data_IF_671739494513
#
_entry.id   IF_671739494513
#
_cell.length_a   1.000
_cell.length_b   1.000
_cell.length_c   1.000
_cell.angle_alpha   90.00
_cell.angle_beta   90.00
_cell.angle_gamma   90.00
#
_symmetry.space_group_name_H-M   'P 1'
#
loop_
_entity.id
_entity.type
_entity.pdbx_description
1 polymer ?
#
# COMPACT_ATOMS: atom_id res chain seq x y z
N UNK A 1 33.20 -67.71 -11.26
CA UNK A 1 32.41 -66.72 -11.40
C UNK A 1 32.07 -66.41 -12.44
N UNK A 2 31.02 -65.65 -12.40
CA UNK A 2 30.39 -65.15 -13.25
C UNK A 2 28.82 -64.21 -12.47
N UNK A 3 29.59 -62.76 -11.89
CA UNK A 3 27.93 -62.01 -11.41
C UNK A 3 27.08 -61.99 -11.99
N UNK A 4 25.78 -61.20 -11.75
CA UNK A 4 25.04 -60.37 -12.08
C UNK A 4 23.82 -60.89 -13.13
N UNK A 5 22.96 -60.36 -13.47
CA UNK A 5 21.92 -59.32 -13.25
C UNK A 5 20.54 -59.50 -12.81
N UNK A 6 20.31 -58.91 -11.41
CA UNK A 6 18.59 -59.07 -11.04
C UNK A 6 18.22 -57.73 -11.98
N UNK A 7 16.99 -57.35 -12.52
CA UNK A 7 16.08 -56.91 -13.31
C UNK A 7 15.12 -56.09 -12.24
N UNK A 8 15.47 -55.01 -11.65
CA UNK A 8 14.35 -54.06 -10.99
C UNK A 8 14.23 -52.76 -11.97
N UNK A 9 13.60 -53.31 -12.91
CA UNK A 9 13.50 -51.98 -14.15
C UNK A 9 11.84 -51.15 -14.21
N UNK A 10 11.26 -50.81 -13.03
CA UNK A 10 10.21 -50.32 -13.18
C UNK A 10 10.04 -49.61 -11.91
N UNK A 11 10.21 -49.41 -11.17
CA UNK A 11 10.64 -48.21 -9.91
C UNK A 11 10.90 -47.09 -9.43
N UNK A 12 12.20 -47.22 -10.58
CA UNK A 12 12.37 -45.48 -10.66
C UNK A 12 12.16 -44.53 -11.25
N UNK A 13 11.49 -44.94 -12.28
CA UNK A 13 10.97 -44.14 -13.65
C UNK A 13 9.87 -42.98 -12.67
N UNK A 14 9.30 -43.54 -12.16
CA UNK A 14 7.94 -42.64 -11.49
C UNK A 14 8.39 -41.85 -10.42
N UNK A 15 9.17 -41.89 -9.74
CA UNK A 15 9.84 -40.66 -8.82
C UNK A 15 10.25 -39.62 -9.07
N UNK A 16 10.73 -39.75 -10.26
CA UNK A 16 11.71 -38.39 -10.87
C UNK A 16 10.48 -37.63 -11.45
N UNK A 17 9.24 -38.03 -12.07
CA UNK A 17 8.50 -37.36 -13.03
C UNK A 17 7.68 -36.15 -11.56
N UNK A 18 7.09 -37.09 -10.76
CA UNK A 18 6.67 -36.06 -9.69
C UNK A 18 7.81 -35.02 -9.07
N UNK A 19 9.06 -35.11 -8.83
CA UNK A 19 9.66 -34.01 -8.80
C UNK A 19 9.46 -32.87 -9.90
N UNK A 20 9.66 -32.99 -10.76
CA UNK A 20 9.82 -31.77 -11.67
C UNK A 20 8.44 -30.98 -12.14
N UNK A 21 7.82 -31.63 -11.53
CA UNK A 21 6.07 -30.94 -11.62
C UNK A 21 5.69 -29.54 -10.20
N UNK A 22 6.87 -30.17 -9.43
CA UNK A 22 6.82 -29.34 -8.25
C UNK A 22 7.70 -28.05 -8.50
N UNK A 23 8.41 -27.79 -9.57
CA UNK A 23 9.26 -26.40 -9.58
C UNK A 23 8.81 -25.69 -10.92
N UNK A 24 7.40 -25.92 -11.64
CA UNK A 24 6.49 -25.11 -11.87
C UNK A 24 6.27 -24.83 -10.93
N UNK A 25 6.74 -23.93 -10.04
CA UNK A 25 6.08 -23.25 -8.83
C UNK A 25 5.92 -21.85 -9.61
N UNK A 26 4.33 -21.55 -9.22
CA UNK A 26 3.99 -20.40 -9.45
C UNK A 26 4.75 -19.32 -9.16
N UNK A 27 4.92 -17.98 -10.36
CA UNK A 27 5.67 -16.78 -10.44
C UNK A 27 4.41 -16.13 -10.50
N UNK A 28 3.72 -16.03 -8.50
CA UNK A 28 3.22 -14.65 -8.75
C UNK A 28 4.32 -14.02 -8.52
N UNK A 29 4.12 -12.93 -9.71
CA UNK A 29 4.53 -11.48 -9.97
C UNK A 29 4.99 -10.61 -7.88
N UNK A 30 5.97 -11.20 -7.57
CA UNK A 30 5.97 -10.85 -6.30
C UNK A 30 6.38 -8.99 -6.20
N UNK A 31 5.52 -8.54 -5.09
CA UNK A 31 5.69 -7.17 -5.02
C UNK A 31 6.50 -6.30 -4.67
N UNK A 32 7.03 -5.73 -6.00
CA UNK A 32 8.79 -5.10 -5.90
C UNK A 32 8.56 -3.52 -5.88
N UNK A 33 8.31 -3.05 -4.18
CA UNK A 33 7.87 -1.23 -4.56
C UNK A 33 8.54 -0.61 -5.06
N UNK A 34 8.58 0.72 -5.65
CA UNK A 34 9.49 1.82 -6.32
C UNK A 34 10.20 2.42 -5.00
N UNK A 35 11.54 2.48 -5.54
CA UNK A 35 12.45 2.77 -4.25
C UNK A 35 12.67 3.96 -4.70
N UNK A 36 12.78 4.63 -3.47
CA UNK A 36 12.79 6.28 -3.54
C UNK A 36 13.33 7.02 -1.99
N UNK A 37 14.62 7.92 -2.11
CA UNK A 37 15.24 8.38 -1.39
C UNK A 37 14.42 9.08 -0.57
N UNK A 38 13.25 10.32 -0.88
CA UNK A 38 12.27 10.89 0.02
C UNK A 38 10.50 10.20 -0.18
N UNK A 39 10.19 10.15 0.64
CA UNK A 39 9.11 9.40 1.25
C UNK A 39 8.04 10.66 1.37
N UNK A 40 6.97 10.36 0.46
CA UNK A 40 5.79 11.58 1.65
C UNK A 40 4.41 10.90 1.29
N UNK A 41 4.21 9.70 2.04
CA UNK A 41 2.90 8.96 1.63
C UNK A 41 1.84 8.43 2.90
N UNK A 42 2.19 9.74 4.04
CA UNK A 42 1.64 9.23 5.18
C UNK A 42 0.42 10.34 5.12
N UNK A 43 -0.70 9.48 5.78
CA UNK A 43 -2.43 9.74 5.42
C UNK A 43 -3.21 9.90 7.27
N UNK A 44 -3.88 11.03 7.16
CA UNK A 44 -4.41 11.50 8.34
C UNK A 44 -5.57 11.74 7.69
N UNK A 45 -6.41 10.68 8.91
CA UNK A 45 -8.17 10.52 8.77
C UNK A 45 -8.44 11.06 9.95
N UNK A 46 -9.81 12.20 9.45
CA UNK A 46 -10.61 12.62 10.43
C UNK A 46 -11.91 12.29 10.49
N UNK A 47 -12.42 11.49 11.66
CA UNK A 47 -13.78 11.43 11.57
C UNK A 47 -14.50 12.23 12.57
N UNK A 48 -15.88 12.56 11.22
CA UNK A 48 -17.14 13.24 11.79
C UNK A 48 -18.26 12.16 11.88
N UNK A 49 -18.77 12.53 12.84
CA UNK A 49 -20.15 11.67 12.78
C UNK A 49 -20.97 12.34 13.28
N UNK A 50 -22.55 12.31 12.48
CA UNK A 50 -23.62 13.36 12.77
C UNK A 50 -23.98 13.08 14.55
N UNK A 51 -23.18 12.61 15.00
CA UNK A 51 -24.18 12.14 16.71
C UNK A 51 -23.07 13.36 17.42
N UNK A 52 -22.15 14.36 16.72
CA UNK A 52 -21.56 15.35 17.50
C UNK A 52 -20.00 14.62 18.83
N UNK A 53 -19.93 13.50 18.48
CA UNK A 53 -18.88 12.23 18.86
C UNK A 53 -18.20 12.35 18.62
N UNK A 54 -16.74 12.45 18.93
CA UNK A 54 -15.23 12.28 18.58
C UNK A 54 -15.07 10.48 18.17
N UNK A 55 -15.27 10.03 17.50
CA UNK A 55 -15.03 8.88 17.22
C UNK A 55 -13.52 7.80 17.79
N UNK A 56 -12.35 8.85 17.40
CA UNK A 56 -11.56 8.61 17.46
C UNK A 56 -10.83 8.52 19.21
N UNK A 57 -12.09 9.43 20.04
CA UNK A 57 -11.33 9.10 21.43
C UNK A 57 -12.00 7.77 22.00
N UNK A 58 -12.85 6.93 21.50
CA UNK A 58 -13.11 5.40 21.83
C UNK A 58 -11.87 4.56 21.66
N UNK A 59 -11.22 4.01 22.45
CA UNK A 59 -10.44 2.97 22.10
C UNK A 59 -11.23 1.56 21.05
N UNK A 60 -12.75 1.61 21.77
CA UNK A 60 -13.72 0.09 21.27
C UNK A 60 -13.57 0.62 19.34
N UNK A 61 -13.57 2.01 19.26
CA UNK A 61 -14.21 2.57 17.98
C UNK A 61 -12.78 2.01 17.16
N UNK A 62 -11.57 2.72 17.73
CA UNK A 62 -10.35 2.33 17.37
C UNK A 62 -9.66 1.28 16.86
N UNK A 63 -10.06 0.18 18.06
CA UNK A 63 -9.67 -1.37 17.77
C UNK A 63 -10.36 -2.02 16.54
N UNK A 64 -11.79 -0.71 16.25
CA UNK A 64 -12.52 -1.83 15.17
C UNK A 64 -11.70 -0.99 13.99
N UNK A 65 -10.60 -0.80 13.80
CA UNK A 65 -9.75 0.13 12.41
C UNK A 65 -9.44 -0.73 11.87
N UNK A 66 -8.83 -1.41 10.74
CA UNK A 66 -7.87 -1.85 10.03
C UNK A 66 -7.50 -1.13 8.80
N UNK A 67 -6.65 -1.12 8.28
CA UNK A 67 -5.91 -0.65 7.04
C UNK A 67 -5.38 -1.80 5.91
N UNK A 68 -6.08 -1.95 4.92
CA UNK A 68 -5.08 -2.98 4.07
C UNK A 68 -4.85 -2.33 2.80
N UNK A 69 -3.13 -2.46 2.34
CA UNK A 69 -3.00 -1.55 1.17
C UNK A 69 -3.26 -2.79 0.40
N UNK A 70 -3.92 -2.41 -1.04
CA UNK A 70 -3.91 -3.49 -1.71
C UNK A 70 -3.13 -3.91 -2.57
N UNK A 71 -2.12 -2.68 -2.97
CA UNK A 71 -0.87 -3.31 -3.98
C UNK A 71 0.05 -4.91 -3.12
N UNK A 72 0.87 -3.74 -1.98
CA UNK A 72 1.76 -5.27 -0.76
C UNK A 72 0.87 -6.04 -0.95
N UNK A 73 -0.45 -6.38 -0.06
CA UNK A 73 -1.29 -7.27 0.29
C UNK A 73 -0.92 -7.63 1.74
N UNK A 74 -0.77 -6.15 2.26
CA UNK A 74 -0.76 -6.54 3.65
C UNK A 74 -1.56 -5.78 4.27
N UNK A 75 -1.66 -5.84 5.80
CA UNK A 75 -1.94 -4.93 7.05
C UNK A 75 -1.21 -3.63 7.31
N UNK A 76 -1.92 -2.10 6.48
CA UNK A 76 -1.04 -1.44 6.82
C UNK A 76 -0.69 -1.11 8.26
N UNK A 77 0.43 -0.78 9.31
CA UNK A 77 -0.07 -0.58 10.90
C UNK A 77 -1.00 1.07 10.72
N UNK A 78 -1.72 0.91 12.00
CA UNK A 78 -2.32 2.68 12.16
C UNK A 78 -2.21 3.10 13.71
N UNK A 79 -2.12 4.16 14.19
CA UNK A 79 -2.31 4.53 14.85
C UNK A 79 -3.21 5.84 15.15
N UNK A 80 -3.64 6.76 16.52
CA UNK A 80 -3.92 7.54 16.80
C UNK A 80 -3.00 8.57 17.23
N UNK A 81 -3.04 10.01 16.53
CA UNK A 81 -1.80 11.02 16.15
C UNK A 81 -2.84 11.97 16.74
N UNK A 82 -2.40 12.87 17.96
CA UNK A 82 -2.74 14.26 18.46
C UNK A 82 -2.18 15.30 18.02
N UNK A 83 -2.46 15.91 16.96
CA UNK A 83 -1.64 17.02 16.65
C UNK A 83 -3.15 18.77 16.72
N UNK A 84 -2.12 19.70 17.39
CA UNK A 84 -2.94 20.47 17.77
C UNK A 84 -4.15 20.48 18.73
N UNK A 85 -4.23 19.37 19.53
CA UNK A 85 -5.61 18.97 20.62
C UNK A 85 -6.27 18.11 19.71
N UNK A 86 -6.13 18.10 18.51
CA UNK A 86 -7.35 17.30 17.63
C UNK A 86 -6.46 15.71 17.08
N UNK A 87 -7.55 14.70 17.69
CA UNK A 87 -7.25 13.16 17.19
C UNK A 87 -7.23 13.10 15.42
N UNK A 88 -5.96 12.20 14.93
CA UNK A 88 -6.11 12.17 13.66
C UNK A 88 -5.97 10.43 13.92
N UNK A 89 -6.40 9.71 12.45
CA UNK A 89 -5.97 8.25 12.52
C UNK A 89 -4.46 8.36 11.15
N UNK A 90 -3.72 8.05 12.19
CA UNK A 90 -2.07 7.80 10.83
C UNK A 90 -2.00 6.76 10.39
N UNK A 91 -1.68 6.46 9.18
CA UNK A 91 -0.93 5.32 8.72
C UNK A 91 -0.15 6.08 7.62
N UNK A 92 0.45 5.59 6.68
CA UNK A 92 1.42 5.70 5.67
C UNK A 92 0.81 4.63 4.74
N UNK A 93 0.65 5.04 3.14
CA UNK A 93 0.22 4.53 2.41
C UNK A 93 1.05 3.48 1.43
N UNK A 94 0.88 2.27 1.21
CA UNK A 94 1.32 1.50 0.52
C UNK A 94 2.10 2.32 -1.16
N UNK A 95 3.40 1.76 -1.09
CA UNK A 95 3.92 2.29 -2.35
C UNK A 95 3.33 1.26 -3.07
N UNK A 96 3.45 1.81 -4.72
CA UNK A 96 2.83 1.17 -6.22
C UNK A 96 4.10 0.33 -6.06
N UNK A 97 3.78 -0.72 -7.14
CA UNK A 97 4.44 -2.10 -7.33
C UNK A 97 5.47 -0.86 -8.67
N UNK A 98 6.47 -0.82 -8.45
CA UNK A 98 7.68 -0.67 -9.69
C UNK A 98 7.41 -0.52 -10.99
N UNK A 99 6.35 -2.05 -11.32
CA UNK A 99 5.93 -2.77 -12.66
C UNK A 99 4.98 -1.47 -12.93
N UNK A 100 3.99 -0.52 -12.10
CA UNK A 100 2.85 -0.48 -11.98
C UNK A 100 3.09 1.26 -12.56
N UNK A 101 4.22 1.24 -12.16
CA UNK A 101 4.87 2.95 -12.47
C UNK A 101 4.69 3.66 -14.16
N UNK A 102 4.21 4.49 -14.30
CA UNK A 102 3.94 5.33 -15.97
C UNK A 102 5.17 6.27 -16.04
N UNK A 103 6.12 6.03 -16.12
CA UNK A 103 7.39 6.67 -16.41
C UNK A 103 6.87 7.73 -17.78
N UNK A 104 7.88 8.92 -17.66
CA UNK A 104 7.68 9.71 -18.94
C UNK A 104 9.33 8.88 -20.14
N UNK A 105 9.16 9.68 -21.32
CA UNK A 105 9.95 9.08 -21.99
C UNK A 105 11.44 9.40 -21.42
N UNK A 106 11.71 10.29 -20.57
CA UNK A 106 13.49 10.36 -19.96
C UNK A 106 13.20 9.31 -18.74
N UNK A 107 12.58 8.76 -18.17
CA UNK A 107 12.52 7.73 -17.25
C UNK A 107 12.86 8.93 -15.66
N UNK A 108 12.57 10.25 -15.70
CA UNK A 108 12.56 10.99 -14.90
C UNK A 108 11.44 11.18 -14.07
N UNK A 109 10.19 11.06 -14.35
CA UNK A 109 9.52 10.90 -14.06
C UNK A 109 8.09 9.94 -14.17
N UNK A 110 7.12 9.71 -12.77
CA UNK A 110 6.00 8.72 -12.93
C UNK A 110 5.30 9.12 -11.69
N UNK A 111 4.09 8.08 -12.37
CA UNK A 111 2.64 8.43 -11.86
C UNK A 111 2.13 7.20 -11.70
N UNK A 112 1.93 7.02 -10.39
CA UNK A 112 0.93 5.75 -10.42
C UNK A 112 -0.54 5.68 -9.15
N UNK A 113 -1.27 5.11 -9.67
CA UNK A 113 -2.39 4.46 -8.22
C UNK A 113 -2.40 3.31 -7.93
N UNK A 114 -2.61 3.73 -6.13
CA UNK A 114 -2.81 2.24 -5.50
C UNK A 114 -4.09 2.49 -4.40
N UNK A 115 -4.17 1.87 -4.35
CA UNK A 115 -5.35 1.47 -3.43
C UNK A 115 -5.96 0.72 -1.94
N UNK A 116 -6.10 1.83 -1.15
CA UNK A 116 -6.25 1.41 0.62
C UNK A 116 -7.71 0.44 0.70
N UNK A 117 -7.56 -0.70 1.24
CA UNK A 117 -8.88 -0.84 1.93
C UNK A 117 -8.98 -0.13 3.42
N UNK A 118 -9.80 0.50 3.66
CA UNK A 118 -10.39 0.89 4.98
C UNK A 118 -11.10 0.44 5.54
N UNK A 119 -11.24 -0.43 6.95
CA UNK A 119 -12.40 -1.10 7.09
C UNK A 119 -12.29 -0.45 8.25
N UNK A 120 -13.61 -0.10 8.92
CA UNK A 120 -14.20 0.25 10.05
C UNK A 120 -15.41 -0.71 10.66
N UNK A 121 -15.47 -1.06 11.78
CA UNK A 121 -16.49 -2.06 11.93
C UNK A 121 -17.02 -2.98 10.78
N UNK A 122 -17.96 -2.85 10.62
CA UNK A 122 -18.21 -3.75 9.46
C UNK A 122 -17.85 -3.55 7.83
N UNK A 123 -18.30 -1.97 8.23
CA UNK A 123 -18.15 -1.35 6.46
C UNK A 123 -16.86 -0.93 6.11
N UNK A 124 -16.37 -1.16 4.69
CA UNK A 124 -15.48 -0.95 3.98
C UNK A 124 -15.50 0.56 2.57
N UNK A 125 -14.35 1.09 2.73
CA UNK A 125 -14.08 2.34 2.00
C UNK A 125 -12.52 1.91 1.21
N UNK A 126 -12.97 2.13 0.10
CA UNK A 126 -11.27 2.18 -0.73
C UNK A 126 -11.13 3.50 -1.30
N UNK A 127 -9.35 3.89 -0.39
CA UNK A 127 -9.11 4.99 -0.62
C UNK A 127 -8.72 4.89 -2.35
N UNK A 128 -8.44 5.76 -2.83
CA UNK A 128 -7.83 5.46 -4.48
C UNK A 128 -5.99 6.76 -3.91
N UNK A 129 -4.93 6.09 -4.03
CA UNK A 129 -3.92 6.75 -3.53
C UNK A 129 -3.12 7.57 -5.12
N UNK A 130 -3.36 8.61 -5.10
CA UNK A 130 -2.41 8.70 -6.53
C UNK A 130 -1.39 9.32 -6.13
N UNK A 131 0.19 8.73 -7.22
CA UNK A 131 1.22 8.56 -6.34
C UNK A 131 2.42 9.90 -7.65
N UNK A 132 3.59 10.89 -7.18
CA UNK A 132 3.92 10.80 -8.02
C UNK A 132 5.44 11.03 -8.08
N UNK A 133 6.54 10.46 -8.69
CA UNK A 133 7.59 10.10 -8.73
C UNK A 133 8.42 10.85 -9.12
N UNK A 134 9.59 11.20 -8.71
CA UNK A 134 10.43 12.35 -9.78
C UNK A 134 12.45 11.63 -8.97
N UNK A 135 13.05 11.67 -10.12
CA UNK A 135 14.06 11.50 -10.24
C UNK A 135 14.90 12.77 -10.38
N UNK A 136 15.65 13.42 -9.74
CA UNK A 136 16.07 14.71 -9.85
C UNK A 136 17.60 14.44 -9.49
N UNK A 137 18.75 13.34 -10.07
CA UNK A 137 19.53 13.43 -9.96
C UNK A 137 20.48 13.84 -11.13
N UNK A 138 21.42 14.17 -10.95
CA UNK A 138 22.31 14.75 -12.02
C UNK A 138 23.49 14.02 -12.21
N UNK A 139 23.66 13.42 -13.74
CA UNK A 139 25.10 12.97 -14.32
C UNK A 139 26.22 13.97 -13.84
N UNK A 140 27.23 12.85 -13.68
CA UNK A 140 27.34 11.36 -13.99
C UNK A 140 26.67 10.91 -12.14
N UNK A 141 25.76 10.16 -12.34
CA UNK A 141 25.16 9.71 -11.13
C UNK A 141 26.02 9.93 -9.64
N UNK A 142 25.63 10.92 -9.11
CA UNK A 142 26.09 11.07 -7.51
C UNK A 142 26.42 9.96 -6.75
N UNK A 143 27.18 10.29 -6.01
CA UNK A 143 26.96 9.44 -4.69
C UNK A 143 25.99 9.01 -3.99
N UNK A 144 24.81 9.73 -3.90
CA UNK A 144 24.02 9.69 -3.18
C UNK A 144 22.49 10.19 -4.40
N UNK A 145 21.70 8.85 -4.59
CA UNK A 145 20.66 9.47 -5.46
C UNK A 145 19.26 10.42 -4.57
N UNK A 146 18.87 11.09 -5.70
CA UNK A 146 17.74 12.25 -5.14
C UNK A 146 16.34 11.96 -6.08
N UNK A 147 16.18 10.84 -5.25
CA UNK A 147 14.59 10.71 -6.13
C UNK A 147 13.70 10.55 -4.88
N UNK A 148 12.72 10.94 -5.61
CA UNK A 148 11.65 11.24 -4.61
C UNK A 148 9.64 10.49 -4.96
N UNK A 149 9.35 9.81 -3.97
CA UNK A 149 7.76 9.74 -4.06
C UNK A 149 6.68 10.33 -3.20
N UNK A 150 5.85 10.77 -3.79
CA UNK A 150 5.03 12.14 -3.09
C UNK A 150 3.41 11.40 -3.37
N UNK A 151 2.54 11.09 -2.52
CA UNK A 151 1.08 11.21 -2.18
C UNK A 151 0.97 12.43 -2.69
N UNK A 152 -0.06 12.56 -3.70
CA UNK A 152 -0.29 14.14 -4.27
C UNK A 152 -2.12 14.05 -4.07
N UNK A 153 -2.75 13.00 -4.04
CA UNK A 153 -4.18 13.26 -3.63
C UNK A 153 -4.87 11.68 -2.88
N UNK A 154 -5.85 12.08 -2.33
CA UNK A 154 -6.74 10.92 -2.21
C UNK A 154 -8.33 11.01 -2.59
N UNK A 155 -8.45 9.81 -3.35
CA UNK A 155 -10.04 9.92 -3.54
C UNK A 155 -10.71 8.75 -2.90
N UNK A 156 -11.98 9.45 -2.47
CA UNK A 156 -13.01 7.99 -2.01
C UNK A 156 -14.51 8.82 -2.57
N UNK A 157 -14.71 7.68 -3.61
CA UNK A 157 -15.97 7.75 -4.25
C UNK A 157 -15.97 8.58 -5.08
N UNK A 158 -16.33 10.05 -5.09
CA UNK A 158 -16.48 11.27 -5.83
C UNK A 158 -15.59 12.41 -5.13
N UNK A 159 -15.18 12.13 -4.13
CA UNK A 159 -14.22 13.09 -2.96
C UNK A 159 -12.87 12.97 -3.11
N UNK A 160 -12.19 14.17 -3.77
CA UNK A 160 -10.80 14.41 -4.15
C UNK A 160 -10.12 15.46 -2.93
N UNK A 161 -9.07 14.55 -2.53
CA UNK A 161 -8.35 15.88 -1.85
C UNK A 161 -6.90 15.84 -2.68
N UNK A 162 -6.64 16.89 -2.52
CA UNK A 162 -5.19 17.02 -3.27
C UNK A 162 -4.21 17.71 -2.26
N UNK A 163 -2.75 17.20 -2.33
CA UNK A 163 -2.25 17.94 -1.43
C UNK A 163 -1.72 19.31 -1.63
N UNK A 164 -1.98 20.40 -0.77
CA UNK A 164 -1.87 21.53 -0.57
C UNK A 164 -1.45 22.20 0.46
N UNK A 165 -1.37 23.59 0.80
CA UNK A 165 -1.01 23.98 1.83
C UNK A 165 -2.28 23.70 3.10
N UNK A 166 -3.66 23.53 3.00
CA UNK A 166 -4.72 23.28 3.19
C UNK A 166 -5.02 22.34 3.87
N UNK A 167 -4.33 21.34 2.81
CA UNK A 167 -5.02 19.70 3.13
C UNK A 167 -3.49 18.90 3.49
N UNK A 168 -2.58 19.68 4.17
CA UNK A 168 -1.10 18.83 4.70
C UNK A 168 -1.15 19.26 6.23
N UNK A 169 -0.37 18.42 7.16
CA UNK A 169 -0.38 19.04 8.28
C UNK A 169 1.03 17.90 8.46
N UNK A 170 1.89 18.56 8.59
CA UNK A 170 2.96 17.57 9.44
C UNK A 170 3.94 16.89 8.14
N UNK A 171 3.77 17.63 7.00
CA UNK A 171 3.88 16.28 5.75
C UNK A 171 2.87 15.79 5.01
N UNK A 172 1.95 15.11 5.72
CA UNK A 172 0.84 14.38 6.09
C UNK A 172 -0.41 15.00 5.39
N UNK A 173 -0.91 14.05 4.02
CA UNK A 173 -2.20 14.39 3.76
C UNK A 173 -3.50 14.22 4.58
N UNK A 174 -4.52 15.06 4.59
CA UNK A 174 -5.14 15.21 5.55
C UNK A 174 -7.17 14.74 4.83
N UNK A 175 -7.29 13.74 5.23
CA UNK A 175 -8.33 13.55 4.20
C UNK A 175 -9.82 13.30 5.24
N UNK A 176 -10.88 14.21 5.26
CA UNK A 176 -12.06 14.06 6.50
C UNK A 176 -12.78 12.76 5.99
N UNK A 177 -13.24 11.47 6.77
CA UNK A 177 -14.48 10.65 6.65
C UNK A 177 -15.62 11.29 7.40
N UNK A 178 -16.96 11.24 6.75
CA UNK A 178 -17.96 11.27 7.35
C UNK A 178 -18.57 9.74 7.35
N UNK A 179 -18.89 9.76 8.97
CA UNK A 179 -20.19 8.54 9.03
C UNK A 179 -21.32 8.61 9.17
N UNK A 180 -22.18 8.20 8.43
CA UNK A 180 -23.80 8.79 8.31
C UNK A 180 -24.12 7.46 9.49
N UNK A 181 -25.58 7.87 9.86
CA UNK A 181 -26.32 7.16 10.67
C UNK A 181 -25.94 5.73 10.62
N UNK A 182 -25.71 5.13 9.84
CA UNK A 182 -25.85 3.88 8.70
C UNK A 182 -24.34 3.44 9.47
N UNK A 183 -23.36 3.71 9.64
CA UNK A 183 -22.13 3.68 9.59
C UNK A 183 -21.65 3.92 8.37
N UNK A 184 -22.03 4.28 7.20
CA UNK A 184 -21.53 4.02 6.22
C UNK A 184 -20.53 5.58 5.77
N UNK A 185 -19.35 5.24 5.54
CA UNK A 185 -17.97 5.88 5.58
C UNK A 185 -18.28 6.84 3.72
N UNK A 186 -17.77 7.92 3.84
CA UNK A 186 -18.14 9.16 2.59
C UNK A 186 -17.42 10.05 2.94
#
# INVERSE_FOLDING_TARGET
>A
MKKLIYTSSAWTGFFFLAATLILCSCHKDEYSPISATKQQRGILLTFSSESNKKPLDDNRFVAGITVFGNESHAQLPCTVKKINGKPYLFFVADLPDAKNMKFTGDQKKATAMTEITLKVNKEKATLKCYFQYQDASKPPMPTASNTSIILESITLDRKTIKRGNKTVIDGNLVFPLQMDAKGKLH
#
